data_IF_722729414774
#
_entry.id   IF_722729414774
#
_cell.length_a   1.000
_cell.length_b   1.000
_cell.length_c   1.000
_cell.angle_alpha   90.00
_cell.angle_beta   90.00
_cell.angle_gamma   90.00
#
_symmetry.space_group_name_H-M   'P 1'
#
loop_
_entity.id
_entity.type
_entity.pdbx_description
1 polymer ?
#
# COMPACT_ATOMS: atom_id res chain seq x y z
N UNK A 1 18.31 7.95 2.52
CA UNK A 1 16.66 8.76 2.70
C UNK A 1 16.18 6.37 1.95
N UNK A 2 15.23 6.36 2.06
CA UNK A 2 14.86 4.75 1.62
C UNK A 2 14.11 5.86 -0.09
N UNK A 3 13.59 5.20 -1.36
CA UNK A 3 13.14 4.99 -2.45
C UNK A 3 11.92 5.87 -2.16
N UNK A 4 11.05 5.34 -1.43
CA UNK A 4 9.66 5.27 -0.96
C UNK A 4 9.36 6.71 -0.12
N UNK A 5 9.91 7.10 0.63
CA UNK A 5 10.13 8.52 1.58
C UNK A 5 10.09 9.43 0.58
N UNK A 6 11.60 9.26 -0.15
CA UNK A 6 11.90 10.30 -1.45
C UNK A 6 10.67 10.55 -2.05
N UNK A 7 9.52 9.69 -2.80
CA UNK A 7 8.98 9.40 -3.74
C UNK A 7 7.86 10.24 -2.55
N UNK A 8 7.30 10.02 -1.53
CA UNK A 8 6.47 10.58 -0.30
C UNK A 8 6.76 12.36 -0.24
N UNK A 9 7.58 12.52 -0.25
CA UNK A 9 8.14 14.22 -0.44
C UNK A 9 7.95 14.83 -1.44
N UNK A 10 7.82 13.81 -3.00
CA UNK A 10 7.28 14.89 -4.12
C UNK A 10 6.28 15.03 -3.91
N UNK A 11 5.53 13.53 -3.64
CA UNK A 11 3.97 13.84 -4.21
C UNK A 11 3.59 14.66 -3.13
N UNK A 12 3.51 14.82 -1.71
CA UNK A 12 3.47 15.67 -0.94
C UNK A 12 3.76 17.50 -1.09
N UNK A 13 4.63 17.46 -2.01
CA UNK A 13 4.79 18.91 -2.53
C UNK A 13 4.17 19.38 -3.49
N UNK A 14 3.78 18.46 -4.49
CA UNK A 14 3.32 18.47 -5.52
C UNK A 14 1.56 18.65 -5.52
N UNK A 15 0.97 17.61 -4.37
CA UNK A 15 -0.15 18.00 -3.83
C UNK A 15 -0.34 19.62 -3.09
N UNK A 16 0.57 20.06 -2.61
CA UNK A 16 0.75 21.50 -1.89
C UNK A 16 0.44 22.43 -2.81
N UNK A 17 0.76 22.43 -3.82
CA UNK A 17 0.96 23.06 -5.04
C UNK A 17 0.00 23.17 -6.10
N UNK A 18 -0.91 21.80 -6.20
CA UNK A 18 -1.92 21.64 -7.46
C UNK A 18 -3.16 22.56 -6.76
N UNK A 19 -3.65 22.59 -8.02
CA UNK A 19 -4.92 23.10 -7.94
C UNK A 19 -6.29 22.79 -7.46
N UNK A 20 -7.51 23.19 -7.38
CA UNK A 20 -8.31 22.71 -5.81
C UNK A 20 -9.28 21.62 -7.31
N UNK A 21 -9.23 21.90 -8.46
CA UNK A 21 -9.70 22.00 -9.43
C UNK A 21 -9.81 20.55 -10.30
N UNK A 22 -8.07 20.68 -10.00
CA UNK A 22 -7.40 19.40 -11.07
C UNK A 22 -8.32 17.86 -10.78
N UNK A 23 -8.28 17.51 -11.98
CA UNK A 23 -8.78 15.87 -11.95
C UNK A 23 -8.17 14.76 -11.73
N UNK A 24 -8.20 13.90 -11.60
CA UNK A 24 -7.39 12.43 -11.49
C UNK A 24 -6.91 12.12 -12.48
N UNK A 25 -7.09 12.61 -13.66
CA UNK A 25 -6.06 12.02 -15.08
C UNK A 25 -4.98 12.86 -14.73
N UNK A 26 -5.50 14.62 -14.41
CA UNK A 26 -4.33 15.36 -14.32
C UNK A 26 -3.18 15.49 -13.20
N UNK A 27 -3.79 14.81 -12.23
CA UNK A 27 -2.92 14.69 -10.84
C UNK A 27 -2.63 13.41 -11.55
N UNK A 28 -2.64 12.37 -12.01
CA UNK A 28 -1.84 11.40 -12.65
C UNK A 28 -0.79 11.69 -13.24
N UNK A 29 -0.83 12.79 -14.20
CA UNK A 29 0.13 12.93 -15.32
C UNK A 29 1.37 14.09 -14.62
N UNK A 30 0.71 14.48 -13.75
CA UNK A 30 1.42 15.61 -13.27
C UNK A 30 2.45 15.25 -12.42
N UNK A 31 1.85 14.25 -11.84
CA UNK A 31 2.88 13.27 -10.61
C UNK A 31 3.54 12.62 -10.82
N UNK A 32 3.29 12.00 -12.12
CA UNK A 32 3.93 11.24 -12.79
C UNK A 32 5.38 12.00 -13.47
N UNK A 33 5.09 12.81 -14.20
CA UNK A 33 6.20 13.86 -14.51
C UNK A 33 7.25 14.40 -13.63
N UNK A 34 6.20 14.90 -12.13
CA UNK A 34 7.07 15.08 -11.19
C UNK A 34 8.10 14.39 -10.66
N UNK A 35 7.94 12.70 -10.46
CA UNK A 35 8.66 11.86 -9.89
C UNK A 35 9.76 11.50 -11.45
N UNK A 36 9.34 11.34 -12.26
CA UNK A 36 10.22 11.18 -13.58
C UNK A 36 11.75 11.89 -13.74
N UNK A 37 11.11 13.27 -13.29
CA UNK A 37 12.41 14.05 -13.60
C UNK A 37 13.59 13.69 -12.32
N UNK A 38 13.13 13.22 -11.78
CA UNK A 38 14.36 13.11 -10.74
C UNK A 38 14.97 11.18 -10.59
N UNK A 39 14.86 11.01 -11.41
CA UNK A 39 15.02 9.86 -12.53
C UNK A 39 16.57 10.14 -13.49
N UNK A 40 16.41 11.25 -14.07
CA UNK A 40 17.37 12.19 -14.57
C UNK A 40 17.91 11.24 -15.80
N UNK A 41 19.21 10.38 -15.77
CA UNK A 41 19.51 10.11 -16.90
C UNK A 41 19.20 8.60 -16.69
N UNK A 42 18.87 7.90 -15.44
CA UNK A 42 18.40 6.48 -15.44
C UNK A 42 17.17 5.96 -16.00
N UNK A 43 16.31 7.16 -16.74
CA UNK A 43 14.68 6.48 -16.43
C UNK A 43 14.51 5.92 -17.99
N UNK A 44 15.63 5.18 -18.96
CA UNK A 44 15.93 4.43 -20.01
C UNK A 44 16.06 2.78 -19.25
N UNK A 45 17.21 3.13 -18.06
CA UNK A 45 16.98 2.08 -17.55
C UNK A 45 15.90 1.21 -16.77
N UNK A 46 15.18 2.29 -16.06
CA UNK A 46 14.17 1.99 -15.09
C UNK A 46 13.06 1.75 -16.39
N UNK A 47 12.99 2.08 -16.93
CA UNK A 47 11.73 1.58 -18.25
C UNK A 47 11.51 -0.44 -18.03
N UNK A 48 13.23 -1.02 -18.07
CA UNK A 48 12.98 -2.03 -18.44
C UNK A 48 13.51 -2.90 -17.11
N UNK A 49 13.54 -1.77 -15.60
CA UNK A 49 13.56 -2.45 -14.50
C UNK A 49 12.20 -1.87 -13.83
N UNK A 50 11.74 -2.07 -13.73
CA UNK A 50 10.23 -1.61 -12.79
C UNK A 50 10.77 -2.04 -11.62
N UNK A 51 11.14 -2.49 -10.96
CA UNK A 51 11.27 -3.25 -9.87
C UNK A 51 12.28 -2.44 -8.83
N UNK A 52 13.02 -1.65 -9.86
CA UNK A 52 14.15 -0.31 -8.91
C UNK A 52 13.69 1.00 -9.10
N UNK A 53 12.04 1.29 -10.02
CA UNK A 53 11.84 2.36 -9.48
C UNK A 53 11.12 3.12 -7.80
N UNK A 54 11.47 4.41 -7.93
CA UNK A 54 10.48 4.49 -6.26
C UNK A 54 9.22 4.35 -6.77
N UNK A 55 8.70 3.64 -5.36
CA UNK A 55 7.04 2.84 -5.93
C UNK A 55 6.09 4.19 -4.64
N UNK A 56 5.13 4.21 -4.09
CA UNK A 56 4.19 5.04 -3.62
C UNK A 56 3.14 4.66 -3.97
N UNK A 57 2.11 4.64 -3.02
CA UNK A 57 1.03 4.46 -2.91
C UNK A 57 0.12 5.88 -2.19
N UNK A 58 -0.71 5.97 -3.13
CA UNK A 58 -1.39 7.27 -2.43
C UNK A 58 -3.37 7.56 -2.17
N UNK A 59 -4.13 7.54 -1.17
CA UNK A 59 -5.40 7.91 -1.11
C UNK A 59 -5.48 9.31 -1.33
N UNK A 60 -6.25 10.17 -2.06
CA UNK A 60 -6.63 11.88 -1.92
C UNK A 60 -7.95 11.48 -1.92
N UNK A 61 -8.63 13.09 -1.32
CA UNK A 61 -9.69 13.17 -1.36
C UNK A 61 -9.90 14.71 -2.30
N UNK A 62 -10.56 14.68 -3.44
CA UNK A 62 -10.94 16.26 -3.66
C UNK A 62 -12.23 16.62 -3.62
N UNK A 63 -11.91 17.76 -3.08
CA UNK A 63 -12.91 18.35 -2.63
C UNK A 63 -14.08 19.02 -3.11
N UNK A 64 -13.68 19.29 -3.98
CA UNK A 64 -14.23 20.73 -5.62
C UNK A 64 -15.28 19.65 -6.26
N UNK A 65 -14.59 18.21 -6.44
CA UNK A 65 -14.89 17.12 -7.58
C UNK A 65 -15.52 16.45 -6.34
N UNK A 66 -15.65 16.18 -5.28
CA UNK A 66 -16.37 15.03 -4.27
C UNK A 66 -15.99 13.88 -5.05
N UNK A 67 -14.78 13.85 -5.23
CA UNK A 67 -14.06 12.36 -5.65
C UNK A 67 -12.89 12.10 -4.74
N UNK A 68 -13.11 10.78 -4.34
CA UNK A 68 -11.61 10.06 -4.09
C UNK A 68 -11.01 8.94 -4.86
N UNK A 69 -9.82 9.02 -4.81
CA UNK A 69 -8.90 8.51 -6.03
C UNK A 69 -7.80 7.87 -5.08
N UNK A 70 -7.91 6.21 -5.07
CA UNK A 70 -7.08 5.44 -4.84
C UNK A 70 -5.77 5.00 -6.12
N UNK A 71 -4.80 5.35 -5.62
CA UNK A 71 -3.62 5.01 -6.67
C UNK A 71 -2.58 4.17 -5.50
N UNK A 72 -2.47 2.55 -5.82
CA UNK A 72 -1.82 1.47 -5.56
C UNK A 72 -2.30 1.25 -4.04
N UNK A 73 -2.24 0.49 -3.07
CA UNK A 73 -2.63 -0.27 -2.02
C UNK A 73 -3.44 0.40 -0.69
N UNK A 74 -3.30 2.04 -0.63
CA UNK A 74 -4.10 2.69 0.30
C UNK A 74 -5.88 1.82 0.77
N UNK A 75 -5.72 2.67 1.78
CA UNK A 75 -7.10 1.71 2.00
C UNK A 75 -8.20 3.18 2.33
N UNK A 76 -9.50 2.83 2.14
CA UNK A 76 -10.57 3.60 2.22
C UNK A 76 -11.89 3.44 2.61
N UNK A 77 -12.15 3.59 4.23
CA UNK A 77 -13.63 3.87 4.17
C UNK A 77 -14.69 4.91 4.16
N UNK A 78 -15.69 4.69 3.37
CA UNK A 78 -16.83 5.63 3.17
C UNK A 78 -17.98 5.22 3.89
N UNK A 79 -18.68 5.65 4.86
CA UNK A 79 -19.50 5.40 5.84
C UNK A 79 -19.36 3.90 6.46
N UNK A 80 -18.35 3.71 6.27
CA UNK A 80 -18.10 2.45 6.69
C UNK A 80 -18.02 0.82 6.04
N UNK A 81 -18.15 1.17 4.18
CA UNK A 81 -18.01 0.79 3.16
C UNK A 81 -16.22 0.62 2.83
N UNK A 82 -15.61 -0.33 3.03
CA UNK A 82 -14.24 -0.38 2.51
C UNK A 82 -14.66 0.00 0.89
N UNK A 83 -13.49 0.28 0.77
CA UNK A 83 -12.58 0.42 -0.99
C UNK A 83 -11.02 0.49 -0.67
N UNK A 84 -10.67 -0.38 -1.36
CA UNK A 84 -9.32 -0.93 -1.54
C UNK A 84 -9.00 -1.03 -3.39
N UNK A 85 -7.15 -0.93 -3.29
CA UNK A 85 -7.00 -1.08 -4.73
C UNK A 85 -5.86 -2.29 -4.64
N UNK A 86 -6.07 -3.15 -4.48
CA UNK A 86 -5.13 -4.10 -3.57
C UNK A 86 -4.22 -4.69 -4.74
N UNK A 87 -2.68 -5.07 -4.59
CA UNK A 87 -1.98 -5.63 -5.75
C UNK A 87 -2.43 -7.14 -6.25
N UNK A 88 -2.71 -7.43 -7.60
CA UNK A 88 -3.41 -8.89 -7.46
C UNK A 88 -2.23 -10.04 -6.99
N UNK A 89 -1.27 -9.96 -6.58
CA UNK A 89 -0.36 -10.76 -6.68
C UNK A 89 -0.03 -10.90 -4.66
N UNK A 90 -0.81 -10.19 -4.18
CA UNK A 90 -0.39 -9.89 -2.69
C UNK A 90 -0.88 -11.49 -1.80
N UNK A 91 -1.85 -11.34 -2.38
CA UNK A 91 -2.64 -12.90 -1.46
C UNK A 91 -1.58 -14.06 -1.94
N UNK A 92 -1.62 -14.30 -3.15
CA UNK A 92 -0.55 -15.32 -3.23
C UNK A 92 0.31 -15.56 -2.83
N UNK A 93 1.21 -14.24 -2.96
CA UNK A 93 2.43 -14.28 -1.93
C UNK A 93 2.64 -14.65 -0.82
N UNK A 94 1.26 -13.92 0.20
CA UNK A 94 1.11 -14.15 1.49
C UNK A 94 0.74 -15.20 1.90
N UNK A 95 -0.38 -16.05 0.92
CA UNK A 95 -0.39 -17.37 1.03
C UNK A 95 1.06 -18.52 0.77
N UNK A 96 1.88 -18.22 -0.19
CA UNK A 96 3.15 -18.97 -0.27
C UNK A 96 4.01 -18.66 1.39
N UNK A 97 3.86 -17.37 1.48
CA UNK A 97 4.96 -17.75 2.54
C UNK A 97 3.99 -18.17 4.11
N UNK A 98 2.77 -18.14 3.92
CA UNK A 98 2.00 -18.58 5.20
C UNK A 98 2.25 -20.02 5.16
N UNK A 99 2.57 -20.95 4.10
CA UNK A 99 2.69 -22.48 3.50
C UNK A 99 4.23 -22.60 4.22
N UNK A 100 4.98 -22.10 3.47
CA UNK A 100 6.37 -22.07 3.84
C UNK A 100 6.60 -21.81 5.21
N UNK A 101 6.14 -21.01 6.15
CA UNK A 101 6.34 -21.26 8.01
C UNK A 101 6.01 -22.40 8.23
N UNK A 102 4.67 -23.09 8.40
CA UNK A 102 3.93 -24.01 8.39
C UNK A 102 4.67 -25.39 8.14
N UNK A 103 5.47 -24.98 7.04
CA UNK A 103 7.03 -25.79 6.90
C UNK A 103 8.28 -26.31 7.48
N UNK A 104 8.28 -24.84 7.92
CA UNK A 104 9.55 -25.14 8.66
C UNK A 104 9.09 -24.78 9.89
N UNK A 105 8.05 -24.71 10.93
CA UNK A 105 7.66 -24.95 12.33
C UNK A 105 7.63 -26.69 12.49
N UNK A 106 6.79 -27.17 10.84
CA UNK A 106 6.71 -28.51 11.40
C UNK A 106 8.76 -29.49 11.21
N UNK A 107 9.25 -28.72 11.01
CA UNK A 107 10.76 -28.95 10.48
C UNK A 107 11.32 -29.06 11.99
N UNK A 108 10.99 -28.03 12.74
CA UNK A 108 11.36 -27.94 14.55
C UNK A 108 11.81 -26.12 14.45
N UNK A 109 11.72 -25.81 12.82
CA UNK A 109 12.24 -23.78 14.02
C UNK A 109 10.71 -23.46 15.02
N UNK A 110 11.24 -22.47 15.82
CA UNK A 110 10.52 -21.97 16.13
C UNK A 110 10.17 -20.43 16.10
N UNK A 111 8.61 -20.20 16.26
CA UNK A 111 8.18 -18.70 16.32
C UNK A 111 9.23 -17.51 16.03
N UNK A 112 9.68 -17.77 17.38
CA UNK A 112 10.86 -16.99 17.67
C UNK A 112 11.85 -16.58 16.82
N UNK A 113 12.60 -17.48 16.05
CA UNK A 113 13.70 -17.71 15.29
C UNK A 113 12.94 -16.84 13.83
N UNK A 114 11.35 -17.68 13.40
CA UNK A 114 11.30 -16.91 12.09
C UNK A 114 10.30 -14.98 12.10
N UNK A 115 10.36 -15.08 13.24
CA UNK A 115 9.98 -13.76 13.73
C UNK A 115 11.22 -12.53 13.34
N UNK A 116 12.20 -13.20 13.86
CA UNK A 116 13.80 -12.59 13.90
C UNK A 116 14.53 -12.96 12.56
N UNK A 117 14.46 -13.83 11.64
CA UNK A 117 14.61 -14.07 10.57
C UNK A 117 13.81 -14.72 9.60
N UNK A 118 13.16 -14.35 8.62
CA UNK A 118 11.67 -14.76 8.06
C UNK A 118 12.65 -15.32 6.98
N UNK A 119 12.45 -16.61 6.82
CA UNK A 119 13.28 -17.33 5.94
C UNK A 119 12.23 -17.85 4.89
N UNK A 120 11.08 -18.02 4.94
CA UNK A 120 9.81 -18.02 4.40
C UNK A 120 9.41 -16.71 3.66
N UNK A 121 9.65 -15.04 4.42
CA UNK A 121 9.69 -13.94 2.88
C UNK A 121 10.58 -13.99 2.49
N UNK A 122 11.89 -14.18 2.88
CA UNK A 122 13.27 -14.10 1.78
C UNK A 122 12.75 -15.07 0.88
N UNK A 123 12.28 -16.58 0.77
CA UNK A 123 11.42 -17.56 -0.12
C UNK A 123 11.08 -16.79 -1.50
N UNK A 124 9.93 -15.68 -0.80
CA UNK A 124 8.75 -15.10 -1.81
C UNK A 124 9.30 -13.74 -2.60
N UNK A 125 11.01 -13.30 -2.01
CA UNK A 125 11.29 -12.14 -2.58
C UNK A 125 11.33 -12.16 -3.84
N UNK A 126 11.94 -13.12 -4.96
CA UNK A 126 12.14 -13.29 -6.13
C UNK A 126 10.92 -12.98 -6.67
N UNK A 127 9.79 -13.90 -6.34
CA UNK A 127 8.94 -13.75 -7.18
C UNK A 127 8.02 -12.16 -7.00
N UNK A 128 7.84 -11.85 -5.78
CA UNK A 128 7.93 -10.61 -5.63
C UNK A 128 8.20 -9.78 -6.36
N UNK A 129 9.61 -9.73 -6.60
CA UNK A 129 10.71 -8.76 -7.69
C UNK A 129 10.03 -8.95 -9.43
N UNK A 130 9.69 -9.83 -9.42
CA UNK A 130 8.85 -10.95 -10.60
C UNK A 130 7.95 -9.62 -10.83
N UNK A 131 6.73 -9.80 -10.39
CA UNK A 131 5.52 -9.43 -9.70
C UNK A 131 5.53 -8.02 -9.96
N UNK A 132 6.74 -7.18 -9.72
CA UNK A 132 6.23 -5.81 -9.52
C UNK A 132 6.87 -5.56 -10.88
N UNK A 133 6.86 -6.20 -11.87
CA UNK A 133 7.40 -5.93 -13.17
C UNK A 133 6.05 -5.40 -14.26
N UNK A 134 4.95 -5.49 -12.81
CA UNK A 134 3.72 -5.30 -13.52
C UNK A 134 2.84 -4.37 -13.21
N UNK A 135 3.81 -3.91 -12.22
CA UNK A 135 3.54 -1.79 -11.92
C UNK A 135 2.50 -1.20 -13.36
N UNK A 136 1.97 -0.79 -12.79
CA UNK A 136 0.99 0.67 -13.91
C UNK A 136 0.52 -0.21 -15.17
N UNK A 137 0.82 -2.17 -15.30
CA UNK A 137 -0.20 -2.99 -16.06
C UNK A 137 -1.10 -3.68 -15.42
N UNK A 138 -1.28 -4.09 -14.04
CA UNK A 138 -2.12 -4.65 -13.70
C UNK A 138 -2.48 -4.01 -12.55
N UNK A 139 -1.68 -3.48 -12.17
CA UNK A 139 -2.30 -2.52 -10.82
C UNK A 139 -1.40 -1.29 -10.70
N UNK A 140 -1.72 -0.24 -10.29
CA UNK A 140 -1.62 1.17 -10.38
C UNK A 140 -0.79 1.49 -9.07
N UNK A 141 0.64 2.41 -9.28
CA UNK A 141 1.45 2.54 -8.36
C UNK A 141 1.61 4.36 -8.78
N UNK A 142 2.55 5.57 -7.93
CA UNK A 142 3.16 6.12 -8.34
C UNK A 142 4.33 5.82 -8.06
N UNK A 143 5.38 5.72 -9.74
CA UNK A 143 6.42 5.74 -10.06
C UNK A 143 7.41 6.12 -10.84
N UNK A 144 6.47 7.41 -11.52
CA UNK A 144 7.21 8.25 -12.24
C UNK A 144 7.16 7.41 -13.76
N UNK A 145 6.21 6.32 -14.15
CA UNK A 145 5.67 6.25 -15.22
C UNK A 145 4.21 6.46 -15.84
N UNK A 146 3.37 6.15 -16.74
CA UNK A 146 2.11 6.55 -16.63
C UNK A 146 1.26 5.73 -16.27
N UNK A 147 0.32 6.12 -15.29
CA UNK A 147 -0.66 5.19 -14.63
C UNK A 147 -1.67 5.21 -15.39
N UNK A 148 -2.20 3.74 -16.18
CA UNK A 148 -3.27 3.77 -16.81
C UNK A 148 -4.62 4.02 -15.59
N UNK A 149 -5.51 5.16 -16.49
CA UNK A 149 -7.04 5.34 -15.71
C UNK A 149 -7.68 4.42 -15.47
N UNK A 150 -7.98 3.02 -15.81
CA UNK A 150 -8.93 2.34 -15.75
C UNK A 150 -8.31 1.36 -14.24
N UNK A 151 -6.76 1.75 -14.03
CA UNK A 151 -6.38 0.83 -12.68
C UNK A 151 -6.49 1.89 -11.43
N UNK A 152 -7.03 3.21 -11.59
CA UNK A 152 -7.33 3.90 -10.67
C UNK A 152 -8.84 4.05 -10.59
N UNK A 153 -9.00 3.24 -9.27
CA UNK A 153 -10.68 3.45 -8.61
C UNK A 153 -10.94 4.72 -8.35
N UNK A 154 -11.72 5.27 -8.69
CA UNK A 154 -12.27 6.97 -8.01
C UNK A 154 -13.68 6.92 -8.22
N UNK A 155 -13.82 6.74 -6.59
CA UNK A 155 -15.28 6.88 -6.12
C UNK A 155 -15.86 8.38 -5.70
N UNK A 156 -17.12 8.68 -6.62
CA UNK A 156 -18.23 9.60 -6.16
C UNK A 156 -18.73 10.28 -5.37
N UNK A 157 -18.82 11.15 -4.84
CA UNK A 157 -19.50 10.97 -3.45
C UNK A 157 -20.36 12.30 -4.11
N UNK A 158 -21.84 12.12 -3.32
CA UNK A 158 -22.77 12.85 -3.60
C UNK A 158 -22.77 13.83 -2.60
N UNK A 159 -24.18 15.30 -2.28
CA UNK A 159 -23.77 16.05 -1.18
C UNK A 159 -24.48 16.16 0.18
N UNK A 160 -24.62 14.55 0.66
CA UNK A 160 -25.01 14.45 1.72
C UNK A 160 -23.77 14.16 2.87
N UNK A 161 -23.89 14.30 3.80
CA UNK A 161 -22.31 13.77 5.04
C UNK A 161 -21.99 12.44 4.61
N UNK A 162 -20.86 12.51 4.87
CA UNK A 162 -19.86 11.49 4.57
C UNK A 162 -19.35 11.05 5.75
N UNK A 163 -18.78 10.33 6.33
CA UNK A 163 -17.57 9.81 7.40
C UNK A 163 -16.67 9.11 6.17
N UNK A 164 -15.66 9.27 6.14
CA UNK A 164 -14.26 9.12 5.38
C UNK A 164 -13.31 8.58 6.26
N UNK A 165 -12.53 7.46 6.43
CA UNK A 165 -11.15 7.27 6.80
C UNK A 165 -10.67 6.87 5.86
N UNK A 166 -9.06 7.56 5.92
CA UNK A 166 -8.08 6.79 4.92
C UNK A 166 -7.08 6.15 6.27
N UNK A 167 -6.10 4.83 5.45
CA UNK A 167 -5.32 4.31 6.01
C UNK A 167 -4.53 4.04 4.63
N UNK A 168 -3.25 3.91 5.30
CA UNK A 168 -2.37 2.99 4.41
C UNK A 168 -2.31 1.50 4.67
N UNK A 169 -1.96 0.48 4.32
CA UNK A 169 -2.24 -1.00 4.39
C UNK A 169 -1.44 -1.67 5.42
N UNK A 170 -0.94 -0.69 6.62
CA UNK A 170 -0.33 -1.45 7.81
C UNK A 170 -1.68 -1.49 8.80
N UNK A 171 -2.61 -1.82 8.58
CA UNK A 171 -3.76 -2.43 9.09
C UNK A 171 -4.48 -3.49 8.51
N UNK A 172 -4.96 -4.55 9.19
CA UNK A 172 -5.46 -5.93 8.89
C UNK A 172 -6.79 -6.06 8.92
N UNK A 173 -7.49 -4.90 9.59
CA UNK A 173 -8.42 -4.52 9.52
C UNK A 173 -8.56 -3.31 9.94
N UNK A 174 -9.18 -2.51 9.11
CA UNK A 174 -9.78 -0.76 9.13
C UNK A 174 -10.88 -1.18 9.27
N UNK A 175 -11.02 -0.55 10.56
CA UNK A 175 -12.48 0.48 11.21
C UNK A 175 -12.83 1.66 11.27
N UNK A 176 -13.76 2.41 11.82
CA UNK A 176 -14.42 3.85 11.31
C UNK A 176 -13.63 4.58 12.46
N UNK A 177 -13.01 3.87 13.72
CA UNK A 177 -12.61 4.30 14.52
C UNK A 177 -11.16 4.16 14.79
N UNK A 178 -9.98 4.82 14.83
CA UNK A 178 -8.59 4.31 14.94
C UNK A 178 -8.60 3.35 16.40
N UNK A 179 -8.95 3.85 17.60
CA UNK A 179 -8.93 3.12 18.59
C UNK A 179 -9.77 1.67 18.22
N UNK A 180 -10.54 1.07 17.08
CA UNK A 180 -11.14 -0.16 17.12
C UNK A 180 -10.16 -0.57 15.80
N UNK A 181 -9.30 0.29 15.06
CA UNK A 181 -8.61 -0.20 13.94
C UNK A 181 -6.86 -0.93 14.78
N UNK A 182 -6.63 0.19 15.95
CA UNK A 182 -5.24 -0.35 16.66
C UNK A 182 -5.56 -1.22 17.79
N UNK A 183 -6.94 -1.83 18.19
CA UNK A 183 -7.08 -2.90 18.72
C UNK A 183 -6.76 -4.20 17.84
N UNK A 184 -7.72 -4.15 16.81
CA UNK A 184 -7.71 -4.93 15.62
C UNK A 184 -6.34 -5.63 15.46
N UNK A 185 -5.25 -4.62 15.25
CA UNK A 185 -4.04 -4.76 15.11
C UNK A 185 -3.10 -5.47 16.27
N UNK A 186 -3.45 -4.94 17.34
CA UNK A 186 -3.06 -5.31 18.80
C UNK A 186 -3.62 -6.85 18.95
N UNK A 187 -5.00 -7.44 18.45
CA UNK A 187 -5.50 -8.57 18.24
C UNK A 187 -5.06 -9.07 18.00
N UNK A 188 -4.34 -8.73 16.33
CA UNK A 188 -3.05 -9.78 15.47
C UNK A 188 -2.12 -10.05 15.71
N UNK A 189 -1.43 -8.93 16.55
CA UNK A 189 0.04 -9.33 17.31
C UNK A 189 -0.10 -10.36 17.96
N UNK A 190 -1.18 -10.06 18.92
CA UNK A 190 -1.16 -11.48 20.19
C UNK A 190 -1.73 -12.72 19.45
N UNK A 191 -2.49 -13.12 18.44
CA UNK A 191 -2.98 -14.57 18.10
C UNK A 191 -2.60 -14.64 16.92
N UNK A 192 -1.67 -13.92 16.35
CA UNK A 192 -0.96 -14.36 15.04
C UNK A 192 0.01 -13.71 14.75
N UNK A 193 1.42 -13.38 15.20
CA UNK A 193 2.36 -12.46 14.89
C UNK A 193 3.15 -12.83 13.83
N UNK A 194 2.84 -13.89 13.39
CA UNK A 194 3.36 -14.16 11.87
C UNK A 194 2.59 -13.74 10.86
N UNK A 195 1.15 -13.41 10.79
CA UNK A 195 0.21 -13.36 9.86
C UNK A 195 0.22 -14.73 8.95
N UNK A 196 -0.17 -15.85 9.39
CA UNK A 196 -0.16 -17.16 8.51
C UNK A 196 -1.66 -17.52 8.38
N UNK A 197 -2.46 -17.09 9.49
CA UNK A 197 -3.79 -17.64 9.60
C UNK A 197 -5.01 -17.12 9.54
N UNK A 198 -5.58 -15.94 9.94
CA UNK A 198 -6.71 -15.00 9.28
C UNK A 198 -6.40 -14.09 8.58
N UNK A 199 -5.46 -13.19 8.85
CA UNK A 199 -4.81 -11.96 8.32
C UNK A 199 -3.54 -12.87 7.12
N UNK A 200 -3.27 -13.09 6.16
CA UNK A 200 -2.14 -13.62 5.47
C UNK A 200 -1.56 -12.23 5.28
N UNK A 201 0.01 -11.91 5.46
CA UNK A 201 0.79 -10.77 4.93
C UNK A 201 2.21 -11.58 4.62
N UNK A 202 3.03 -10.62 3.53
CA UNK A 202 4.24 -11.35 3.21
C UNK A 202 4.81 -10.79 3.96
N UNK A 203 4.47 -10.46 5.02
CA UNK A 203 5.66 -10.49 6.79
C UNK A 203 4.70 -10.26 7.86
N UNK A 204 5.99 -10.88 9.14
CA UNK A 204 5.14 -10.84 10.21
C UNK A 204 5.47 -9.64 10.99
N UNK A 205 5.12 -9.77 12.11
CA UNK A 205 5.92 -8.69 13.24
C UNK A 205 7.19 -8.66 13.57
N UNK A 206 8.03 -8.09 13.31
CA UNK A 206 9.26 -7.73 13.98
C UNK A 206 8.94 -7.43 15.41
N UNK A 207 9.95 -8.85 16.02
CA UNK A 207 10.17 -8.85 17.87
C UNK A 207 10.52 -7.07 18.11
N UNK A 208 9.60 -6.66 18.84
CA UNK A 208 9.84 -4.97 19.35
C UNK A 208 9.37 -3.93 19.17
N UNK A 209 8.70 -4.37 17.91
CA UNK A 209 7.33 -3.68 16.49
C UNK A 209 5.77 -3.26 17.52
N UNK A 210 4.99 -2.67 17.37
CA UNK A 210 3.74 -2.67 17.51
C UNK A 210 3.12 -2.68 16.32
N UNK A 211 3.60 -3.02 15.00
CA UNK A 211 2.82 -2.88 14.07
C UNK A 211 3.85 -3.74 12.83
N UNK A 212 3.73 -4.70 12.08
CA UNK A 212 3.73 -5.12 10.63
C UNK A 212 4.27 -4.66 9.66
N UNK A 213 3.58 -3.41 9.89
CA UNK A 213 4.39 -2.25 8.44
C UNK A 213 4.16 -0.93 9.16
N UNK A 214 4.47 0.10 8.21
CA UNK A 214 3.88 1.51 8.48
C UNK A 214 2.82 1.84 8.55
N UNK A 215 2.81 2.59 9.59
CA UNK A 215 0.99 2.95 9.77
C UNK A 215 0.29 4.10 9.27
N UNK A 216 -1.10 4.78 8.67
CA UNK A 216 -1.62 6.18 9.04
C UNK A 216 -2.65 6.13 8.55
N UNK A 217 -3.28 6.79 9.60
CA UNK A 217 -4.99 6.91 9.51
C UNK A 217 -5.38 8.03 9.72
N UNK A 218 -6.22 8.68 8.95
CA UNK A 218 -6.84 10.03 9.05
C UNK A 218 -8.92 9.55 8.98
N UNK A 219 -9.35 9.93 9.94
CA UNK A 219 -10.42 10.54 10.17
C UNK A 219 -11.59 11.28 9.45
N UNK A 220 -12.37 11.82 8.75
CA UNK A 220 -12.74 13.12 8.62
C UNK A 220 -14.40 13.25 8.15
N UNK A 221 -15.05 14.00 8.26
CA UNK A 221 -16.31 13.99 7.78
C UNK A 221 -17.06 15.21 6.93
N UNK A 222 -17.50 14.97 5.73
CA UNK A 222 -17.73 16.14 4.62
C UNK A 222 -19.26 16.43 4.51
#
# INVERSE_FOLDING_TARGET
MSNGRYAMKIISRFISKMPADTSCHQFCLGITRSINKHYGRRIAELAVHPEERMTASVVLFSRLRREIWLIGDCLCLVNGKLFENSKPYEQTLAEMRAARIKELLAEGKTQEELLTNDEARASIIPRMLEEMKNQNITYSVIDGFPIPEHLVPVITLDFNPHEIVFASDGYPILCPTLDESEAQLAHQRKTDPMNINHFKATKGFTPGNLSFDDRTYIRFTI
#
